data_IF_192491252233
#
_entry.id   IF_192491252233
#
_cell.length_a   1.000
_cell.length_b   1.000
_cell.length_c   1.000
_cell.angle_alpha   90.00
_cell.angle_beta   90.00
_cell.angle_gamma   90.00
#
_symmetry.space_group_name_H-M   'P 1'
#
loop_
_entity.id
_entity.type
_entity.pdbx_description
1 polymer ?
#
# COMPACT_ATOMS: atom_id res chain seq x y z
N UNK A 1 -5.54 -1.22 -1.01
CA UNK A 1 -5.87 -1.03 0.51
C UNK A 1 -7.38 -0.99 0.84
N UNK A 2 -7.20 -1.79 1.94
CA UNK A 2 -8.40 -2.65 2.25
C UNK A 2 -8.64 -2.07 4.16
N UNK A 3 -9.79 -1.19 4.48
CA UNK A 3 -9.92 -0.55 5.96
C UNK A 3 -10.86 -2.13 6.29
N UNK A 4 -10.31 -2.62 7.67
CA UNK A 4 -11.15 -3.94 8.16
C UNK A 4 -11.88 -3.09 9.69
N UNK A 5 -11.38 -1.69 9.53
CA UNK A 5 -12.57 -1.02 10.70
C UNK A 5 -13.48 -0.67 10.22
N UNK A 6 -13.44 -0.16 8.82
CA UNK A 6 -14.70 0.63 8.00
C UNK A 6 -15.26 -1.05 7.92
N UNK A 7 -15.06 -1.80 7.08
CA UNK A 7 -15.78 -2.83 6.97
C UNK A 7 -16.17 -3.82 7.66
N UNK A 8 -15.54 -4.22 8.56
CA UNK A 8 -16.54 -4.90 10.05
C UNK A 8 -17.25 -3.44 10.53
N UNK A 9 -16.74 -2.97 11.36
CA UNK A 9 -17.27 -1.92 12.60
C UNK A 9 -17.74 -0.81 11.81
N UNK A 10 -17.68 -0.48 10.16
CA UNK A 10 -18.35 1.13 9.85
C UNK A 10 -17.49 2.44 10.24
N UNK A 11 -16.61 1.95 11.24
CA UNK A 11 -15.65 3.17 11.21
C UNK A 11 -14.86 3.84 10.56
N UNK A 12 -15.80 5.30 10.20
CA UNK A 12 -14.81 6.12 9.09
C UNK A 12 -13.90 6.77 9.55
N UNK A 13 -12.55 6.73 8.48
CA UNK A 13 -11.51 7.47 9.09
C UNK A 13 -10.99 8.65 7.82
N UNK A 14 -10.25 9.00 8.05
CA UNK A 14 -9.85 10.22 7.06
C UNK A 14 -9.10 10.01 5.54
N UNK A 15 -8.63 8.37 5.89
CA UNK A 15 -7.98 7.80 4.56
C UNK A 15 -9.08 7.09 4.16
N UNK A 16 -10.41 6.99 3.98
CA UNK A 16 -11.81 6.30 3.67
C UNK A 16 -12.08 6.97 2.43
N UNK A 17 -11.84 8.31 2.47
CA UNK A 17 -12.64 9.35 0.97
C UNK A 17 -11.90 8.86 -0.34
N UNK A 18 -10.59 8.59 0.15
CA UNK A 18 -9.43 8.03 -1.53
C UNK A 18 -9.68 6.61 -1.42
N UNK A 19 -10.39 5.88 -0.40
CA UNK A 19 -10.62 4.44 -0.90
C UNK A 19 -11.92 4.17 -0.80
N UNK A 20 -13.06 4.60 -0.49
CA UNK A 20 -14.28 3.89 -0.80
C UNK A 20 -15.34 5.72 -1.03
N UNK A 21 -14.74 6.57 -1.38
CA UNK A 21 -15.73 7.74 -2.04
C UNK A 21 -15.55 8.24 -3.14
N UNK A 22 -16.47 8.52 -3.92
CA UNK A 22 -16.39 9.25 -5.05
C UNK A 22 -17.45 10.01 -5.86
N UNK A 23 -16.75 10.68 -6.59
CA UNK A 23 -18.01 12.08 -7.07
C UNK A 23 -19.09 12.10 -8.31
N UNK A 24 -18.47 10.53 -9.19
CA UNK A 24 -19.48 10.04 -9.85
C UNK A 24 -20.27 8.77 -9.20
N UNK A 25 -21.59 8.97 -9.08
CA UNK A 25 -22.52 7.86 -8.25
C UNK A 25 -22.44 6.61 -9.40
N UNK A 26 -22.89 7.27 -10.78
CA UNK A 26 -23.34 6.90 -12.17
C UNK A 26 -22.59 6.44 -13.03
N UNK A 27 -21.25 6.04 -12.84
CA UNK A 27 -20.48 5.20 -13.86
C UNK A 27 -20.72 3.88 -13.29
N UNK A 28 -20.72 2.89 -14.30
CA UNK A 28 -20.16 1.29 -14.38
C UNK A 28 -19.00 0.86 -13.26
N UNK A 29 -19.04 -0.01 -12.87
CA UNK A 29 -18.24 -0.47 -12.32
C UNK A 29 -16.65 -0.90 -12.74
N UNK A 30 -16.87 -1.25 -13.55
CA UNK A 30 -15.57 -1.46 -14.75
C UNK A 30 -15.16 0.02 -14.99
N UNK A 31 -15.72 0.83 -14.94
CA UNK A 31 -15.32 2.40 -15.29
C UNK A 31 -14.64 3.31 -14.46
N UNK A 32 -14.91 2.44 -13.15
CA UNK A 32 -14.76 3.10 -11.51
C UNK A 32 -13.58 2.91 -11.22
N UNK A 33 -12.78 2.05 -11.88
CA UNK A 33 -11.35 1.66 -12.05
C UNK A 33 -10.49 3.35 -12.26
N UNK A 34 -11.09 3.85 -13.18
CA UNK A 34 -10.29 5.43 -13.88
C UNK A 34 -11.51 5.84 -14.34
N UNK A 35 -11.86 6.41 -13.52
CA UNK A 35 -12.36 8.06 -14.35
C UNK A 35 -12.01 9.05 -14.25
N UNK A 36 -11.51 9.78 -15.37
CA UNK A 36 -11.33 11.26 -15.38
C UNK A 36 -11.14 11.97 -14.08
N UNK A 37 -11.86 11.77 -13.11
CA UNK A 37 -11.96 12.83 -12.05
C UNK A 37 -10.77 11.88 -10.20
N UNK A 38 -10.69 10.50 -10.83
CA UNK A 38 -10.01 9.97 -9.64
C UNK A 38 -8.31 10.29 -10.14
N UNK A 39 -7.25 10.93 -10.05
CA UNK A 39 -5.89 10.77 -10.05
C UNK A 39 -5.70 9.34 -8.80
N UNK A 40 -4.59 9.41 -9.53
CA UNK A 40 -3.54 8.41 -9.08
C UNK A 40 -2.65 9.02 -7.56
N UNK A 41 -2.73 7.90 -6.57
CA UNK A 41 -1.66 8.07 -5.57
C UNK A 41 -0.47 7.86 -5.88
N UNK A 42 0.26 8.52 -6.30
CA UNK A 42 1.69 8.48 -6.18
C UNK A 42 2.91 8.07 -5.18
N UNK A 43 3.47 6.95 -5.68
CA UNK A 43 4.32 6.72 -4.51
C UNK A 43 5.45 7.23 -5.18
N UNK A 44 6.55 7.22 -3.85
CA UNK A 44 7.77 8.45 -5.08
C UNK A 44 8.53 7.64 -4.13
N UNK A 45 9.47 6.90 -4.83
CA UNK A 45 10.96 6.40 -4.35
C UNK A 45 11.68 8.01 -4.41
N UNK A 46 11.98 8.30 -3.40
CA UNK A 46 13.31 9.67 -3.82
C UNK A 46 14.55 10.05 -3.70
N UNK A 47 14.74 8.25 -3.29
CA UNK A 47 16.45 7.61 -3.22
C UNK A 47 16.27 6.53 -2.55
N UNK A 48 17.16 5.61 -3.52
CA UNK A 48 17.12 4.16 -2.85
C UNK A 48 17.90 3.90 -2.52
N UNK A 49 18.88 4.72 -1.51
CA UNK A 49 19.64 4.76 -0.25
C UNK A 49 18.66 4.45 0.71
N UNK A 50 19.49 3.39 1.67
CA UNK A 50 19.50 3.11 2.86
C UNK A 50 19.71 2.21 4.11
N UNK A 51 20.34 2.26 4.72
CA UNK A 51 21.31 1.88 6.01
C UNK A 51 20.77 0.38 6.29
N UNK A 52 19.30 0.08 5.99
CA UNK A 52 19.10 -1.29 6.48
C UNK A 52 19.07 -2.12 5.49
N UNK A 53 19.00 -3.40 5.34
CA UNK A 53 19.14 -4.46 4.82
C UNK A 53 18.05 -5.69 4.47
N UNK A 54 17.11 -5.29 4.78
CA UNK A 54 15.54 -5.71 4.86
C UNK A 54 15.47 -7.00 3.87
N UNK A 55 15.23 -8.12 4.36
CA UNK A 55 14.77 -9.55 3.73
C UNK A 55 14.13 -9.53 2.54
N UNK A 56 12.76 -8.77 2.63
CA UNK A 56 11.56 -8.05 1.73
C UNK A 56 11.76 -7.11 1.19
N UNK A 57 12.79 -6.17 0.67
CA UNK A 57 12.71 -4.94 0.48
C UNK A 57 12.35 -4.59 -1.39
N UNK A 58 11.48 -4.45 -1.17
CA UNK A 58 11.08 -4.23 -3.12
C UNK A 58 12.29 -3.35 -4.31
N UNK A 59 12.98 -2.37 -3.24
CA UNK A 59 13.72 -1.41 -4.07
C UNK A 59 15.18 -2.25 -4.13
N UNK A 60 15.24 -3.47 -3.39
CA UNK A 60 16.67 -3.89 -2.94
C UNK A 60 17.59 -2.53 -2.80
N UNK A 61 17.28 -1.97 -1.47
CA UNK A 61 18.02 -0.63 -1.56
C UNK A 61 19.37 -0.87 -0.30
N UNK A 62 20.01 -0.07 -0.45
CA UNK A 62 21.59 -0.44 0.50
C UNK A 62 22.04 0.75 0.58
N UNK A 63 23.17 0.92 1.54
CA UNK A 63 23.69 1.69 1.63
C UNK A 63 24.90 2.22 0.92
N UNK A 64 24.62 3.10 -0.71
CA UNK A 64 25.64 3.78 -1.27
C UNK A 64 24.98 4.50 -2.09
N UNK A 65 25.76 5.84 -2.51
CA UNK A 65 25.16 6.46 -3.64
C UNK A 65 24.64 5.97 -4.74
N UNK A 66 23.54 6.54 -5.32
CA UNK A 66 23.20 5.83 -6.30
C UNK A 66 23.10 7.40 -7.65
N UNK A 67 24.16 6.95 -8.62
CA UNK A 67 24.40 7.82 -9.41
C UNK A 67 22.71 8.42 -10.58
N UNK A 68 22.72 9.03 -10.58
CA UNK A 68 21.52 9.52 -11.55
C UNK A 68 19.78 9.73 -10.95
N UNK A 69 20.24 9.90 -9.34
CA UNK A 69 18.99 10.44 -8.82
C UNK A 69 18.31 11.86 -9.41
N UNK A 70 17.56 12.08 -9.28
CA UNK A 70 16.70 13.35 -9.17
C UNK A 70 17.47 14.56 -8.29
N UNK A 71 17.52 15.41 -9.26
CA UNK A 71 18.10 16.72 -8.45
C UNK A 71 16.96 17.47 -7.59
N UNK A 72 16.81 18.44 -6.91
CA UNK A 72 16.29 19.09 -6.32
C UNK A 72 15.47 19.48 -7.64
N UNK A 73 16.16 20.32 -8.42
CA UNK A 73 15.26 21.07 -9.14
C UNK A 73 14.43 20.57 -10.18
N UNK A 74 14.87 19.46 -10.50
CA UNK A 74 14.28 18.07 -11.27
C UNK A 74 13.12 17.14 -10.51
N UNK A 75 13.22 17.13 -9.01
CA UNK A 75 11.91 16.91 -8.13
C UNK A 75 10.74 17.71 -7.91
N UNK A 76 10.85 19.39 -7.73
CA UNK A 76 9.88 20.23 -7.82
C UNK A 76 9.37 20.19 -9.02
N UNK A 77 9.91 20.27 -10.32
CA UNK A 77 9.35 20.00 -11.48
C UNK A 77 8.61 19.22 -11.78
N UNK A 78 8.70 18.06 -11.01
CA UNK A 78 7.92 17.07 -11.02
C UNK A 78 6.46 16.89 -10.13
N UNK A 79 6.62 17.85 -8.73
CA UNK A 79 5.58 17.98 -8.05
C UNK A 79 4.99 19.20 -8.28
N UNK A 80 5.48 20.35 -9.53
CA UNK A 80 4.20 21.21 -9.64
C UNK A 80 3.23 20.41 -11.33
N UNK A 81 4.33 19.78 -11.94
CA UNK A 81 3.24 18.80 -12.72
C UNK A 81 2.08 17.80 -11.80
N UNK A 82 2.34 17.13 -10.78
CA UNK A 82 1.50 16.35 -10.37
C UNK A 82 0.32 17.30 -9.41
N UNK A 83 0.55 18.76 -9.22
CA UNK A 83 -0.11 19.58 -8.38
C UNK A 83 -1.21 19.80 -9.81
N UNK A 84 -0.50 20.09 -10.69
CA UNK A 84 -1.77 20.81 -11.96
C UNK A 84 -2.17 19.60 -12.34
N UNK A 85 -1.70 18.40 -12.11
CA UNK A 85 -2.45 17.30 -12.56
C UNK A 85 -3.41 17.15 -11.71
N UNK A 86 -3.48 17.17 -10.49
CA UNK A 86 -4.47 16.98 -9.45
C UNK A 86 -4.39 15.62 -8.71
N UNK A 87 -2.95 15.06 -8.51
CA UNK A 87 -2.57 13.91 -7.69
C UNK A 87 -3.28 14.60 -6.45
N UNK A 88 -3.68 13.52 -5.77
CA UNK A 88 -4.49 13.95 -3.79
C UNK A 88 -3.26 13.61 -3.49
N UNK A 89 -2.07 12.40 -3.46
CA UNK A 89 -1.33 12.23 -2.29
C UNK A 89 -0.03 11.95 -2.92
N UNK A 90 0.81 12.94 -2.17
CA UNK A 90 2.77 11.82 -2.42
C UNK A 90 2.98 11.21 -1.82
N UNK A 91 3.07 9.85 -1.72
CA UNK A 91 4.13 9.01 -0.96
C UNK A 91 5.35 8.90 -0.77
N UNK A 92 6.35 9.67 -0.14
CA UNK A 92 7.76 9.66 -0.27
C UNK A 92 7.42 8.18 0.27
N UNK A 93 8.35 7.68 -0.40
CA UNK A 93 9.03 6.63 0.25
C UNK A 93 10.48 6.11 -0.93
N UNK A 94 10.96 5.15 -0.79
CA UNK A 94 12.35 4.34 -1.54
C UNK A 94 13.26 3.57 -0.79
N UNK A 95 13.93 3.96 -0.77
CA UNK A 95 15.37 3.20 0.35
C UNK A 95 15.16 3.59 1.92
N UNK A 96 15.33 4.59 2.26
CA UNK A 96 14.80 5.22 3.42
C UNK A 96 14.95 6.95 2.99
N UNK A 97 13.84 7.44 2.88
CA UNK A 97 13.54 8.99 2.39
C UNK A 97 14.40 10.04 3.17
N UNK A 98 14.45 9.79 4.59
CA UNK A 98 14.87 10.99 5.30
C UNK A 98 16.59 10.98 5.38
N UNK A 99 17.09 9.50 4.49
CA UNK A 99 18.62 9.75 3.73
C UNK A 99 18.56 10.69 2.81
N UNK A 100 17.84 11.51 1.92
CA UNK A 100 17.88 12.26 1.04
C UNK A 100 17.64 13.76 1.96
N UNK A 101 18.71 14.22 0.97
CA UNK A 101 19.16 15.88 2.23
C UNK A 101 18.16 16.91 1.85
N UNK A 102 17.53 17.22 0.40
CA UNK A 102 16.64 18.05 0.57
C UNK A 102 14.66 17.18 0.50
N UNK A 103 14.74 16.51 1.42
CA UNK A 103 13.14 15.78 1.60
C UNK A 103 12.68 16.55 1.96
N UNK A 104 12.78 17.70 2.93
CA UNK A 104 11.93 18.55 3.76
C UNK A 104 11.49 19.67 2.26
N UNK A 105 12.36 20.22 1.83
CA UNK A 105 12.48 20.99 0.81
C UNK A 105 11.16 20.58 -0.24
N UNK A 106 11.33 19.14 -0.55
CA UNK A 106 9.96 18.88 -1.73
C UNK A 106 9.50 18.38 -0.79
N UNK A 107 8.79 18.14 0.66
CA UNK A 107 7.69 18.08 1.40
C UNK A 107 6.97 19.71 1.34
N UNK A 108 7.43 20.28 1.66
CA UNK A 108 7.16 21.93 1.88
C UNK A 108 6.76 22.39 0.29
N UNK A 109 7.34 22.11 -0.79
CA UNK A 109 6.73 22.25 -1.72
C UNK A 109 5.35 21.62 -2.57
N UNK A 110 5.62 20.20 -1.88
CA UNK A 110 3.96 19.60 -1.88
C UNK A 110 2.93 20.33 -1.28
N UNK A 111 3.51 20.33 -0.19
CA UNK A 111 2.08 21.07 0.90
C UNK A 111 1.69 22.50 0.17
N UNK A 112 2.92 23.00 -0.44
CA UNK A 112 2.74 25.00 -0.78
C UNK A 112 1.94 24.71 -2.57
N UNK A 113 2.03 23.51 -2.98
CA UNK A 113 1.23 23.57 -3.93
C UNK A 113 -0.50 22.47 -3.77
N UNK A 114 -0.66 22.61 -2.26
CA UNK A 114 -1.75 21.86 -2.12
C UNK A 114 -1.92 20.33 -2.02
N UNK A 115 -0.58 20.15 -2.25
CA UNK A 115 -0.93 18.45 -2.46
C UNK A 115 -1.00 17.45 -0.76
N UNK A 116 -1.06 16.58 -0.34
CA UNK A 116 -0.66 15.58 0.53
C UNK A 116 0.35 14.87 0.45
N UNK A 117 1.06 14.97 1.34
CA UNK A 117 2.54 14.38 1.75
C UNK A 117 1.74 13.39 2.64
N UNK A 118 2.85 12.58 2.49
CA UNK A 118 3.05 11.15 3.00
C UNK A 118 4.10 10.53 3.45
N UNK A 119 5.13 10.09 4.46
CA UNK A 119 6.40 9.63 4.79
C UNK A 119 6.08 8.02 5.15
N UNK A 120 6.91 7.38 4.67
CA UNK A 120 6.87 5.79 4.56
C UNK A 120 8.15 5.61 4.75
N UNK A 121 8.56 5.55 6.49
CA UNK A 121 9.79 5.06 6.58
C UNK A 121 10.30 4.04 7.64
N UNK A 122 11.88 3.65 7.54
CA UNK A 122 11.97 2.67 8.77
C UNK A 122 11.88 3.18 9.81
N UNK A 123 11.55 4.69 10.12
CA UNK A 123 11.98 4.95 11.41
C UNK A 123 13.00 5.31 12.81
N UNK A 124 14.25 4.46 11.61
CA UNK A 124 15.36 4.97 12.37
C UNK A 124 15.81 6.28 12.38
N UNK A 125 15.41 6.87 11.68
CA UNK A 125 16.23 8.17 11.37
C UNK A 125 15.36 9.32 12.36
N UNK A 126 14.31 9.09 12.62
CA UNK A 126 13.33 9.81 13.28
C UNK A 126 13.94 10.19 14.79
N UNK A 127 14.62 11.53 15.19
CA UNK A 127 14.51 12.02 16.04
C UNK A 127 13.47 12.87 16.55
N UNK A 128 13.94 13.57 18.03
CA UNK A 128 12.71 14.17 18.29
C UNK A 128 12.88 15.47 17.46
N UNK A 129 14.34 16.07 17.02
CA UNK A 129 14.34 17.26 15.90
C UNK A 129 13.54 17.20 14.93
N UNK A 130 13.35 15.74 14.09
CA UNK A 130 13.29 15.14 13.11
C UNK A 130 11.49 15.17 12.87
N UNK A 131 11.31 14.91 13.83
CA UNK A 131 9.88 14.51 13.76
C UNK A 131 9.49 16.12 14.22
N UNK A 132 9.43 16.51 14.65
CA UNK A 132 8.86 18.35 14.75
C UNK A 132 9.57 18.93 13.70
N UNK A 133 10.15 18.79 12.58
CA UNK A 133 10.36 19.22 11.00
C UNK A 133 9.67 18.81 10.18
N UNK A 134 9.07 16.91 10.40
CA UNK A 134 8.02 16.61 9.37
C UNK A 134 7.05 16.88 10.19
N UNK A 135 6.53 17.50 11.20
CA UNK A 135 4.98 18.15 11.21
C UNK A 135 5.20 19.51 10.97
N UNK A 136 6.13 20.21 10.78
CA UNK A 136 6.19 21.46 10.48
C UNK A 136 6.60 21.77 9.08
N UNK A 137 6.69 20.74 8.42
CA UNK A 137 6.54 20.63 6.66
C UNK A 137 5.61 20.09 6.14
N UNK A 138 4.35 19.61 7.00
CA UNK A 138 3.47 19.48 7.10
C UNK A 138 2.76 18.21 6.44
N UNK A 139 3.45 17.20 7.06
CA UNK A 139 3.44 15.40 6.75
C UNK A 139 1.60 14.94 7.49
N UNK A 140 0.90 14.62 6.18
CA UNK A 140 -0.31 14.30 6.76
C UNK A 140 -0.24 12.98 7.61
N UNK A 141 0.70 12.20 7.44
CA UNK A 141 1.42 10.86 7.81
C UNK A 141 2.32 10.17 8.08
N UNK A 142 2.76 9.53 8.80
CA UNK A 142 4.00 8.89 8.90
C UNK A 142 3.97 7.55 8.66
N UNK A 143 4.42 6.51 7.76
CA UNK A 143 4.46 4.81 8.63
C UNK A 143 5.50 4.63 8.34
N UNK A 144 5.31 4.08 9.56
CA UNK A 144 6.69 3.57 10.05
C UNK A 144 6.85 1.87 10.01
N UNK A 145 7.68 1.02 9.63
CA UNK A 145 7.41 -0.08 9.14
C UNK A 145 8.33 -1.23 10.48
N UNK A 146 7.53 -1.97 10.58
CA UNK A 146 8.01 -2.44 12.15
C UNK A 146 7.41 -4.13 11.29
N UNK A 147 8.43 -5.27 11.86
CA UNK A 147 8.00 -6.07 11.20
C UNK A 147 7.90 -7.45 12.26
N UNK A 148 7.91 -7.46 13.80
CA UNK A 148 7.79 -8.14 14.58
C UNK A 148 8.36 -7.35 16.01
N UNK A 149 8.85 -7.90 16.96
CA UNK A 149 9.70 -7.51 18.20
C UNK A 149 10.70 -7.42 18.09
N UNK A 150 11.71 -7.18 18.74
CA UNK A 150 13.49 -6.39 18.97
C UNK A 150 13.83 -7.67 18.09
N UNK A 151 14.09 -9.07 18.29
CA UNK A 151 14.70 -10.52 17.98
C UNK A 151 14.61 -10.02 16.27
N UNK A 152 13.37 -10.36 15.61
CA UNK A 152 12.48 -10.58 15.02
C UNK A 152 12.55 -9.73 13.96
N UNK A 153 12.70 -8.40 14.33
CA UNK A 153 12.55 -6.66 13.67
C UNK A 153 14.01 -7.24 12.88
N UNK A 154 14.75 -6.99 14.08
CA UNK A 154 16.44 -6.90 13.91
C UNK A 154 16.96 -7.30 12.26
N UNK A 155 16.49 -8.89 12.65
CA UNK A 155 16.90 -10.03 11.99
C UNK A 155 16.13 -9.40 10.45
N UNK A 156 14.99 -9.03 10.56
CA UNK A 156 13.99 -8.68 9.34
C UNK A 156 14.45 -7.47 8.44
N UNK A 157 15.16 -6.41 9.03
CA UNK A 157 15.74 -5.74 8.68
C UNK A 157 16.87 -5.41 8.81
N UNK A 158 17.74 -6.94 8.78
CA UNK A 158 18.97 -6.66 9.15
C UNK A 158 20.25 -6.16 9.56
N UNK A 159 19.71 -5.14 10.49
CA UNK A 159 20.64 -3.95 11.77
C UNK A 159 20.08 -4.56 12.64
N UNK A 160 21.16 -4.53 14.11
CA UNK A 160 20.96 -5.02 14.85
C UNK A 160 20.19 -3.07 15.68
N UNK A 161 19.55 -3.39 16.93
CA UNK A 161 18.71 -2.52 17.25
C UNK A 161 17.96 -1.65 16.69
N UNK A 162 18.00 -1.54 15.28
CA UNK A 162 16.75 -1.41 14.62
C UNK A 162 15.17 -1.48 14.80
N UNK A 163 14.79 -1.94 16.20
CA UNK A 163 13.40 -1.97 17.01
C UNK A 163 13.61 -0.73 17.58
N UNK A 164 14.23 -1.13 18.51
CA UNK A 164 15.00 0.33 19.34
C UNK A 164 14.70 1.68 18.91
N UNK A 165 15.27 1.88 17.59
CA UNK A 165 15.33 3.08 16.75
C UNK A 165 14.31 3.25 16.73
N UNK A 166 13.47 2.21 15.76
CA UNK A 166 12.01 2.24 15.16
C UNK A 166 10.64 2.59 16.21
N UNK A 167 11.05 2.25 17.33
CA UNK A 167 9.81 2.60 18.35
C UNK A 167 10.64 4.13 19.09
N UNK A 168 11.96 4.27 19.15
CA UNK A 168 12.13 5.83 19.62
C UNK A 168 11.35 6.80 18.34
N UNK A 169 11.34 6.71 17.19
CA UNK A 169 11.04 7.35 15.82
C UNK A 169 9.67 7.25 16.22
N UNK A 170 8.65 6.34 16.71
CA UNK A 170 6.91 6.28 16.61
C UNK A 170 6.86 7.26 17.87
N UNK A 171 7.66 6.69 18.79
CA UNK A 171 7.10 7.85 19.99
C UNK A 171 7.60 9.31 19.49
N UNK A 172 8.43 9.62 19.05
CA UNK A 172 9.03 11.34 18.53
C UNK A 172 7.91 11.47 18.12
N UNK A 173 7.99 11.09 16.77
CA UNK A 173 6.44 12.05 16.15
C UNK A 173 5.12 11.66 17.02
N UNK A 174 4.41 11.04 17.98
CA UNK A 174 3.41 11.11 18.85
C UNK A 174 4.03 12.18 19.60
N UNK A 175 5.09 12.35 20.30
CA UNK A 175 5.17 13.51 21.23
C UNK A 175 5.28 14.87 20.55
N UNK A 176 5.64 14.89 18.97
CA UNK A 176 5.26 16.14 18.20
C UNK A 176 4.12 16.06 17.66
N UNK A 177 3.32 15.23 17.80
CA UNK A 177 1.66 15.23 17.46
C UNK A 177 1.35 15.19 15.75
N UNK A 178 2.47 14.34 15.64
CA UNK A 178 2.13 13.37 14.20
C UNK A 178 1.57 12.56 13.80
N UNK A 179 0.94 12.14 13.15
CA UNK A 179 -0.01 10.89 13.35
C UNK A 179 0.71 10.09 12.74
N UNK A 180 0.86 9.15 13.48
CA UNK A 180 1.76 7.33 13.00
C UNK A 180 1.35 6.32 12.92
N UNK A 181 1.69 5.49 12.15
CA UNK A 181 1.23 4.46 12.09
C UNK A 181 1.93 3.23 11.60
N UNK A 182 2.07 2.17 12.20
CA UNK A 182 2.61 0.63 11.93
C UNK A 182 2.39 -0.11 10.66
N UNK A 183 3.42 -0.12 10.01
CA UNK A 183 3.54 -1.54 8.70
C UNK A 183 4.11 -2.49 9.24
N UNK A 184 3.61 -3.75 8.91
CA UNK A 184 4.06 -4.99 8.94
C UNK A 184 3.74 -5.83 8.09
N UNK A 185 5.01 -6.24 7.29
CA UNK A 185 4.45 -7.09 6.24
C UNK A 185 5.12 -8.59 6.53
N UNK A 186 3.57 -9.33 6.55
CA UNK A 186 3.34 -11.21 7.12
C UNK A 186 4.47 -11.75 6.66
N UNK A 187 4.79 -12.57 6.99
CA UNK A 187 5.47 -13.75 6.02
C UNK A 187 5.61 -14.97 7.38
N UNK A 188 6.23 -16.54 6.62
CA UNK A 188 5.89 -17.68 7.91
C UNK A 188 7.27 -17.38 8.68
N UNK A 189 8.36 -16.54 8.74
CA UNK A 189 9.20 -15.71 9.41
C UNK A 189 8.68 -15.08 10.71
N UNK A 190 7.65 -14.34 10.52
CA UNK A 190 6.77 -13.39 11.85
C UNK A 190 5.42 -12.92 11.97
N UNK A 191 4.95 -14.41 11.25
CA UNK A 191 3.45 -14.88 11.23
C UNK A 191 3.06 -14.60 13.04
N UNK A 192 3.77 -15.30 13.82
CA UNK A 192 3.38 -15.88 15.23
C UNK A 192 3.81 -13.93 15.99
N UNK A 193 4.57 -13.47 15.51
CA UNK A 193 4.43 -12.08 16.03
C UNK A 193 3.16 -10.99 15.98
N UNK A 194 2.35 -11.64 15.19
CA UNK A 194 1.34 -10.39 14.80
C UNK A 194 0.78 -10.27 16.03
N UNK A 195 0.47 -11.08 16.92
CA UNK A 195 -0.35 -10.92 18.19
C UNK A 195 0.15 -9.69 19.41
N UNK A 196 1.96 -9.99 19.11
CA UNK A 196 2.34 -9.21 20.06
C UNK A 196 2.80 -7.88 19.44
N UNK A 197 2.92 -7.60 18.27
CA UNK A 197 2.40 -6.18 17.76
C UNK A 197 1.26 -5.28 17.58
N UNK A 198 0.12 -6.24 17.65
CA UNK A 198 -1.22 -5.67 18.29
C UNK A 198 -1.11 -5.32 19.70
N UNK A 199 -0.38 -5.98 20.60
CA UNK A 199 -0.78 -5.39 21.79
C UNK A 199 0.50 -4.07 22.08
N UNK A 200 1.74 -4.11 21.29
CA UNK A 200 2.34 -3.14 21.27
C UNK A 200 1.77 -1.98 20.90
N UNK A 201 1.05 -2.45 19.85
CA UNK A 201 0.12 -0.86 18.91
C UNK A 201 -0.98 -0.09 20.22
N UNK A 202 -1.28 -1.14 21.30
CA UNK A 202 -1.89 -0.79 22.35
C UNK A 202 -1.04 0.12 23.34
N UNK A 203 -0.46 -0.45 23.69
CA UNK A 203 1.00 -0.15 24.64
C UNK A 203 1.98 1.53 24.07
N UNK A 204 1.77 1.15 22.82
CA UNK A 204 2.82 2.68 22.43
C UNK A 204 1.38 3.70 22.07
N UNK A 205 0.30 3.12 21.96
CA UNK A 205 -1.20 4.05 21.50
C UNK A 205 -1.05 4.65 19.96
N UNK A 206 -0.56 3.81 18.80
CA UNK A 206 -0.32 3.30 17.66
C UNK A 206 -1.75 3.58 16.82
N UNK A 207 -2.31 4.69 16.20
CA UNK A 207 -4.00 4.74 16.23
C UNK A 207 -4.19 3.90 14.91
N UNK A 208 -3.04 3.29 14.09
CA UNK A 208 -2.49 2.64 12.63
C UNK A 208 -2.26 1.81 12.85
N UNK A 209 -2.41 0.62 12.41
CA UNK A 209 -1.87 -0.15 11.80
C UNK A 209 -2.12 -1.38 10.15
N UNK A 210 -0.94 -1.04 9.22
CA UNK A 210 -1.19 -2.02 7.91
C UNK A 210 -0.20 -3.29 8.00
N UNK A 211 -1.16 -4.32 7.65
CA UNK A 211 -0.64 -5.36 7.43
C UNK A 211 -0.49 -5.45 5.76
N UNK A 212 0.71 -5.69 5.53
CA UNK A 212 1.29 -6.18 3.75
C UNK A 212 1.29 -7.55 3.67
N UNK A 213 0.89 -7.82 2.48
CA UNK A 213 1.13 -9.35 2.45
C UNK A 213 2.67 -9.16 1.37
N UNK A 214 3.80 -10.26 1.72
CA UNK A 214 4.51 -9.94 0.73
C UNK A 214 4.56 -10.01 -0.61
N UNK A 215 5.31 -9.34 -1.62
CA UNK A 215 5.28 -8.73 -2.56
C UNK A 215 6.67 -9.44 -3.10
N UNK A 216 6.39 -9.81 -4.22
CA UNK A 216 7.54 -10.83 -4.87
C UNK A 216 8.66 -10.07 -5.83
N UNK A 217 8.80 -8.87 -5.19
CA UNK A 217 9.86 -8.07 -5.75
C UNK A 217 11.11 -7.56 -5.13
N UNK A 218 11.99 -7.28 -6.00
CA UNK A 218 13.54 -6.89 -5.27
C UNK A 218 14.02 -8.44 -4.90
N UNK A 219 14.33 -8.12 -3.18
CA UNK A 219 14.46 -9.08 -2.16
C UNK A 219 13.65 -9.99 -2.15
N UNK A 220 12.57 -9.19 -1.88
CA UNK A 220 11.39 -9.90 -1.42
C UNK A 220 10.99 -11.11 -2.32
N UNK A 221 11.55 -11.41 -3.56
CA UNK A 221 11.70 -11.66 -4.48
C UNK A 221 12.24 -13.83 -4.05
N UNK A 222 12.97 -13.29 -3.88
CA UNK A 222 14.00 -14.73 -2.69
C UNK A 222 13.59 -15.43 -1.31
N UNK A 223 12.80 -14.42 -0.92
CA UNK A 223 11.86 -14.81 0.11
C UNK A 223 10.18 -15.27 -0.37
N UNK A 224 9.98 -15.73 -1.63
CA UNK A 224 8.64 -15.67 -1.86
C UNK A 224 8.07 -17.21 -1.28
N UNK A 225 9.17 -18.09 -0.77
CA UNK A 225 8.76 -19.00 -0.29
C UNK A 225 8.24 -19.00 0.93
N UNK A 226 8.50 -18.27 1.66
CA UNK A 226 8.24 -17.52 2.83
C UNK A 226 6.73 -16.60 3.17
N UNK A 227 6.02 -17.00 1.56
CA UNK A 227 4.89 -16.36 1.54
C UNK A 227 3.72 -16.93 2.57
N UNK A 228 3.11 -16.81 3.11
CA UNK A 228 1.53 -17.45 3.75
C UNK A 228 0.59 -18.10 2.83
N UNK A 229 0.59 -19.47 2.91
CA UNK A 229 -0.18 -20.50 2.45
C UNK A 229 -1.76 -20.01 2.81
N UNK A 230 -2.47 -20.49 2.01
CA UNK A 230 -3.90 -20.02 2.14
C UNK A 230 -4.67 -20.34 3.45
N UNK A 231 -4.37 -21.06 4.19
CA UNK A 231 -4.73 -21.56 5.64
C UNK A 231 -4.30 -20.13 6.76
N UNK A 232 -2.65 -20.34 6.28
CA UNK A 232 -2.09 -19.31 7.59
C UNK A 232 -2.48 -17.70 7.21
N UNK A 233 -3.08 -17.53 5.81
CA UNK A 233 -3.51 -16.08 5.62
C UNK A 233 -4.62 -15.62 6.42
N UNK A 234 -5.62 -16.82 5.95
CA UNK A 234 -6.72 -17.13 6.86
C UNK A 234 -6.44 -16.95 8.13
N UNK A 235 -6.09 -17.30 9.02
CA UNK A 235 -5.82 -17.53 10.15
C UNK A 235 -5.54 -16.06 10.84
N UNK A 236 -4.48 -15.70 9.54
CA UNK A 236 -3.93 -13.97 10.11
C UNK A 236 -4.88 -12.62 10.01
N UNK A 237 -5.89 -13.32 8.93
CA UNK A 237 -6.99 -12.39 8.75
C UNK A 237 -7.86 -12.24 9.89
N UNK A 238 -7.91 -13.46 10.31
CA UNK A 238 -9.54 -13.66 11.33
C UNK A 238 -9.21 -13.56 12.45
N UNK A 239 -7.53 -13.51 13.16
CA UNK A 239 -7.09 -12.81 14.00
C UNK A 239 -7.21 -12.13 14.05
N UNK A 240 -6.73 -11.11 13.19
CA UNK A 240 -6.85 -9.37 12.97
C UNK A 240 -8.51 -8.82 12.87
N UNK A 241 -9.19 -9.26 12.22
CA UNK A 241 -10.29 -9.26 12.16
C UNK A 241 -11.10 -9.44 13.50
N UNK A 242 -10.76 -10.29 14.15
CA UNK A 242 -11.48 -11.05 15.88
C UNK A 242 -10.90 -9.24 16.49
N UNK A 243 -9.40 -9.36 16.51
CA UNK A 243 -8.94 -8.07 17.23
C UNK A 243 -9.38 -6.42 17.17
N UNK A 244 -9.86 -6.13 15.87
CA UNK A 244 -10.87 -5.24 15.03
C UNK A 244 -12.27 -4.70 15.92
N UNK A 245 -12.27 -6.14 15.74
CA UNK A 245 -13.85 -6.14 16.99
C UNK A 245 -13.99 -6.12 18.04
N UNK A 246 -13.05 -6.45 18.29
CA UNK A 246 -12.56 -6.60 19.91
C UNK A 246 -12.62 -5.13 20.30
N UNK A 247 -11.46 -3.96 19.76
CA UNK A 247 -11.05 -2.87 19.87
C UNK A 247 -12.07 -2.30 19.54
N UNK A 248 -13.26 -2.47 18.40
CA UNK A 248 -14.60 -1.72 18.78
C UNK A 248 -15.32 -1.54 19.93
N UNK A 249 -15.80 -3.00 19.93
CA UNK A 249 -16.28 -2.90 21.70
C UNK A 249 -16.04 -2.51 22.65
N UNK A 250 -14.45 -2.26 22.94
CA UNK A 250 -14.07 -1.54 23.89
C UNK A 250 -13.99 0.27 24.05
N UNK A 251 -14.71 -0.07 22.70
CA UNK A 251 -14.58 1.73 22.42
C UNK A 251 -13.03 2.39 21.80
N UNK A 252 -12.42 1.54 21.62
CA UNK A 252 -10.41 1.78 21.31
C UNK A 252 -10.81 2.00 19.33
N UNK A 253 -10.33 3.17 19.00
CA UNK A 253 -10.21 3.86 17.74
C UNK A 253 -8.92 3.48 17.17
N UNK A 254 -8.96 2.31 16.50
CA UNK A 254 -7.69 1.91 15.23
C UNK A 254 -8.18 1.52 14.00
N UNK A 255 -7.18 2.58 13.35
CA UNK A 255 -7.32 2.33 11.49
C UNK A 255 -6.62 1.28 11.28
N UNK A 256 -7.60 0.14 10.78
CA UNK A 256 -6.74 -1.36 11.06
C UNK A 256 -6.76 -1.45 9.19
N UNK A 257 -5.94 -1.69 8.46
CA UNK A 257 -5.71 -1.91 6.72
C UNK A 257 -4.89 -3.26 6.45
N UNK A 258 -5.67 -4.31 5.25
CA UNK A 258 -4.86 -4.77 4.84
C UNK A 258 -4.46 -4.24 3.05
N UNK A 259 -3.32 -4.67 2.96
CA UNK A 259 -2.67 -4.07 1.80
C UNK A 259 -1.88 -5.39 0.65
N UNK A 260 -2.13 -5.15 -0.74
CA UNK A 260 -1.26 -6.31 -1.55
C UNK A 260 -1.87 -7.37 -1.41
N UNK A 261 -2.58 -7.84 -0.79
CA UNK A 261 -3.48 -9.08 -1.28
C UNK A 261 -5.28 -8.40 -1.48
N UNK A 262 -5.88 -8.53 -2.56
CA UNK A 262 -7.40 -8.13 -3.17
C UNK A 262 -8.24 -8.93 -2.55
N UNK A 263 -7.53 -10.35 -2.62
CA UNK A 263 -8.40 -11.70 -1.96
C UNK A 263 -8.94 -11.60 -0.83
N UNK A 264 -8.53 -10.34 -0.22
CA UNK A 264 -9.24 -10.11 1.41
C UNK A 264 -10.08 -9.56 1.10
N UNK A 265 -10.55 -8.72 0.17
CA UNK A 265 -11.74 -8.60 0.07
C UNK A 265 -13.05 -9.27 -0.46
N UNK A 266 -12.66 -9.98 -0.83
CA UNK A 266 -13.76 -11.43 -1.26
C UNK A 266 -14.00 -12.15 0.20
N UNK A 267 -12.62 -12.28 0.95
CA UNK A 267 -12.90 -13.31 2.44
C UNK A 267 -13.46 -12.67 3.00
N UNK A 268 -12.95 -11.41 3.39
CA UNK A 268 -13.65 -9.96 4.45
C UNK A 268 -15.51 -10.28 4.43
N UNK A 269 -16.32 -10.29 2.74
CA UNK A 269 -17.44 -9.89 2.08
C UNK A 269 -17.98 -11.00 2.52
N UNK A 270 -17.57 -12.41 2.30
CA UNK A 270 -17.98 -13.70 2.30
C UNK A 270 -18.52 -13.95 4.18
N UNK A 271 -17.00 -13.13 5.43
CA UNK A 271 -17.27 -13.41 6.33
C UNK A 271 -18.14 -12.49 6.98
N UNK A 272 -18.60 -11.45 6.04
CA UNK A 272 -19.47 -10.49 6.60
C UNK A 272 -20.77 -10.63 6.47
N UNK A 273 -21.27 -11.40 5.13
CA UNK A 273 -22.26 -12.31 4.65
C UNK A 273 -22.53 -13.08 5.46
N UNK A 274 -21.73 -14.01 6.53
CA UNK A 274 -22.25 -15.19 6.94
C UNK A 274 -22.44 -14.22 8.45
N UNK A 275 -21.62 -13.36 8.88
CA UNK A 275 -21.85 -13.29 10.48
C UNK A 275 -22.64 -11.58 10.60
N UNK A 276 -22.93 -10.76 9.59
CA UNK A 276 -23.33 -9.65 9.49
C UNK A 276 -23.98 -9.35 8.16
N UNK A 277 -25.33 -10.07 8.29
CA UNK A 277 -25.68 -10.33 6.56
C UNK A 277 -26.66 -9.06 6.31
N UNK A 278 -26.99 -8.20 7.33
CA UNK A 278 -27.83 -7.00 7.23
C UNK A 278 -26.43 -6.05 6.64
N UNK A 279 -25.82 -5.82 6.94
CA UNK A 279 -24.50 -5.26 6.38
C UNK A 279 -23.68 -5.61 4.81
N UNK A 280 -24.04 -6.68 4.55
CA UNK A 280 -23.36 -7.52 3.50
C UNK A 280 -23.90 -6.33 2.02
N UNK A 281 -24.61 -5.70 1.71
CA UNK A 281 -25.01 -5.06 0.86
C UNK A 281 -24.04 -3.52 0.81
N UNK A 282 -24.24 -2.88 2.02
CA UNK A 282 -23.18 -2.04 2.23
C UNK A 282 -21.70 -2.28 1.82
N UNK A 283 -21.38 -3.28 2.31
CA UNK A 283 -19.69 -3.98 2.42
C UNK A 283 -19.24 -3.86 1.08
N UNK A 284 -20.28 -4.77 0.09
CA UNK A 284 -20.35 -5.13 -1.16
C UNK A 284 -20.06 -3.67 -2.21
N UNK A 285 -21.10 -2.70 -1.79
CA UNK A 285 -20.98 -1.68 -2.67
C UNK A 285 -19.48 -1.03 -2.31
N UNK A 286 -18.77 -0.72 -0.87
CA UNK A 286 -17.60 -0.50 -0.63
C UNK A 286 -16.62 -0.79 -1.39
N UNK A 287 -16.59 -2.35 -1.22
CA UNK A 287 -15.67 -3.04 -2.05
C UNK A 287 -15.83 -2.67 -3.43
N UNK A 288 -16.55 -2.46 -4.24
CA UNK A 288 -16.77 -2.26 -6.11
C UNK A 288 -16.08 -0.75 -5.64
N UNK A 289 -16.15 0.23 -4.72
CA UNK A 289 -15.66 1.55 -4.80
C UNK A 289 -14.12 1.45 -4.78
N UNK A 290 -13.77 0.04 -3.70
CA UNK A 290 -11.95 0.22 -3.66
C UNK A 290 -12.01 -0.30 -5.03
N UNK A 291 -12.63 -1.29 -5.73
CA UNK A 291 -12.01 -1.92 -6.70
C UNK A 291 -10.44 -2.63 -6.87
N UNK A 292 -9.93 -2.83 -5.67
CA UNK A 292 -9.39 -4.01 -5.96
C UNK A 292 -8.03 -3.36 -6.30
N UNK A 293 -7.13 -4.46 -7.08
CA UNK A 293 -5.58 -3.81 -7.56
C UNK A 293 -5.76 -2.39 -8.33
N UNK A 294 -5.25 -1.31 -8.06
CA UNK A 294 -5.15 -0.76 -9.07
C UNK A 294 -3.66 -0.25 -9.39
N UNK A 295 -3.25 -0.95 -10.08
CA UNK A 295 -1.36 -0.85 -10.54
C UNK A 295 -2.16 -0.25 -11.92
N UNK A 296 -1.45 0.96 -12.47
CA UNK A 296 -1.52 1.41 -13.79
C UNK A 296 -2.88 2.51 -13.79
N UNK A 297 -3.78 2.23 -12.80
CA UNK A 297 -4.96 3.17 -12.49
C UNK A 297 -4.96 4.27 -11.25
N UNK A 298 -5.60 3.40 -10.20
CA UNK A 298 -5.51 4.39 -8.95
C UNK A 298 -3.76 4.91 -8.19
N UNK A 299 -3.07 3.88 -8.56
CA UNK A 299 -1.71 3.79 -8.01
C UNK A 299 -1.05 4.21 -8.93
N UNK A 300 0.38 5.07 -8.84
CA UNK A 300 1.48 4.95 -10.22
C UNK A 300 2.77 5.11 -9.23
N UNK A 301 3.76 4.90 -9.58
CA UNK A 301 5.56 5.30 -8.80
C UNK A 301 6.18 5.45 -9.86
N UNK A 302 7.29 6.87 -9.27
CA UNK A 302 8.15 7.49 -10.05
C UNK A 302 9.35 6.43 -8.95
N UNK A 303 10.08 6.38 -9.71
CA UNK A 303 11.98 6.06 -8.65
C UNK A 303 12.78 6.71 -8.67
N UNK A 304 13.53 6.61 -7.93
CA UNK A 304 15.05 7.54 -8.25
C UNK A 304 15.31 8.18 -8.95
N UNK A 305 15.57 7.77 -9.89
CA UNK A 305 15.92 7.55 -11.86
C UNK A 305 15.13 8.57 -12.37
N UNK A 306 13.62 8.92 -11.90
CA UNK A 306 12.48 9.43 -12.53
C UNK A 306 12.00 8.34 -13.24
N UNK A 307 11.97 6.89 -13.33
CA UNK A 307 11.08 6.46 -14.36
C UNK A 307 10.13 6.31 -13.71
N UNK A 308 8.90 6.05 -14.81
CA UNK A 308 7.51 6.21 -13.70
C UNK A 308 7.00 4.72 -14.42
N UNK A 309 6.64 3.64 -13.12
CA UNK A 309 5.84 2.85 -13.01
C UNK A 309 4.19 2.23 -12.60
N UNK A 310 3.92 1.35 -13.22
CA UNK A 310 2.13 0.64 -12.55
C UNK A 310 1.89 0.72 -11.67
N UNK A 311 3.01 0.34 -10.34
CA UNK A 311 3.01 0.69 -8.94
C UNK A 311 4.61 0.23 -8.58
N UNK A 312 4.79 0.32 -7.28
CA UNK A 312 6.11 0.51 -6.57
C UNK A 312 6.95 -0.77 -6.42
N UNK A 313 6.21 -1.55 -7.10
CA UNK A 313 6.71 -3.71 -7.03
C UNK A 313 7.37 -3.63 -8.85
N UNK A 314 6.62 -3.01 -9.23
CA UNK A 314 6.63 -3.10 -10.65
C UNK A 314 8.30 -2.64 -11.81
N UNK A 315 9.04 -2.17 -10.43
CA UNK A 315 10.53 -1.48 -11.14
C UNK A 315 11.03 -2.18 -12.93
N UNK A 316 10.84 -3.05 -12.85
CA UNK A 316 11.35 -3.83 -13.87
C UNK A 316 10.15 -3.20 -15.32
N UNK A 317 8.94 -2.79 -15.39
CA UNK A 317 7.88 -2.11 -16.38
C UNK A 317 7.89 -0.57 -16.05
N UNK A 318 8.96 -0.08 -17.15
CA UNK A 318 8.54 1.72 -17.19
C UNK A 318 7.29 1.48 -18.46
N UNK A 319 7.12 2.65 -17.59
CA UNK A 319 5.84 3.65 -18.55
C UNK A 319 6.65 5.10 -19.56
N UNK A 320 7.96 5.09 -18.79
CA UNK A 320 8.94 6.33 -19.76
C UNK A 320 9.23 7.04 -18.41
N UNK A 321 9.87 8.15 -18.46
CA UNK A 321 10.65 8.82 -17.68
C UNK A 321 10.22 10.18 -17.75
N UNK A 322 10.32 10.57 -16.60
CA UNK A 322 9.75 12.09 -16.17
C UNK A 322 11.00 13.43 -16.73
N UNK A 323 12.33 12.92 -16.81
CA UNK A 323 13.32 13.38 -17.85
C UNK A 323 12.80 13.48 -19.18
N UNK A 324 11.82 13.39 -19.89
CA UNK A 324 11.78 12.88 -21.39
C UNK A 324 10.09 13.76 -21.73
N UNK A 325 9.01 13.29 -20.35
CA UNK A 325 7.93 13.85 -20.49
C UNK A 325 7.23 13.77 -19.21
N UNK A 326 6.39 14.66 -18.60
CA UNK A 326 5.87 15.31 -17.25
C UNK A 326 5.29 13.56 -17.21
N UNK A 327 5.13 13.31 -15.49
CA UNK A 327 4.20 12.28 -15.40
C UNK A 327 2.76 12.60 -16.01
N UNK A 328 1.71 13.65 -15.78
CA UNK A 328 0.98 13.72 -16.00
C UNK A 328 0.71 13.19 -17.70
N UNK A 329 1.48 13.58 -18.91
CA UNK A 329 1.75 13.13 -19.91
C UNK A 329 1.60 11.67 -20.33
N UNK A 330 2.63 11.06 -19.16
CA UNK A 330 2.83 9.70 -19.36
C UNK A 330 1.30 8.73 -18.69
N UNK A 331 1.04 9.32 -17.60
CA UNK A 331 -0.09 8.72 -17.00
C UNK A 331 -1.48 8.56 -17.83
N UNK A 332 -1.53 9.55 -18.69
CA UNK A 332 -2.63 9.73 -19.70
C UNK A 332 -2.52 9.21 -20.91
N UNK A 333 -1.55 8.56 -21.55
CA UNK A 333 -1.24 8.21 -22.63
C UNK A 333 -1.73 6.58 -22.88
N UNK A 334 -2.67 6.28 -23.33
CA UNK A 334 -3.49 4.65 -23.64
C UNK A 334 -2.27 4.16 -24.93
N UNK A 335 -1.55 5.18 -25.60
CA UNK A 335 -0.67 4.71 -26.59
C UNK A 335 0.65 3.98 -26.09
N UNK A 336 0.72 4.10 -24.69
CA UNK A 336 1.59 2.76 -24.22
C UNK A 336 1.28 1.32 -23.99
N UNK A 337 1.28 0.37 -24.63
CA UNK A 337 0.80 -0.48 -24.51
C UNK A 337 0.36 -1.23 -23.14
N UNK A 338 1.49 -1.30 -22.08
CA UNK A 338 1.27 -1.37 -20.66
C UNK A 338 0.54 -0.96 -19.82
N UNK A 339 0.25 0.11 -20.11
CA UNK A 339 -0.57 0.96 -19.64
C UNK A 339 -1.67 0.64 -19.93
N UNK A 340 -2.09 0.73 -21.55
CA UNK A 340 -4.03 0.37 -21.81
C UNK A 340 -3.96 -1.20 -21.29
N UNK A 341 -3.35 -1.64 -21.68
CA UNK A 341 -3.36 -3.44 -20.99
C UNK A 341 -4.12 -3.31 -19.76
N UNK A 342 -2.72 -2.75 -18.54
CA UNK A 342 -3.33 -2.43 -17.35
C UNK A 342 -4.80 -2.51 -17.08
N UNK A 343 -4.94 -1.03 -17.88
CA UNK A 343 -6.41 -0.43 -17.74
C UNK A 343 -7.64 -0.86 -18.18
N UNK A 344 -7.17 -2.66 -19.59
CA UNK A 344 -8.42 -2.91 -19.48
C UNK A 344 -8.10 -4.20 -19.56
N UNK A 345 -7.79 -4.75 -18.64
CA UNK A 345 -6.84 -6.10 -17.96
C UNK A 345 -8.00 -6.86 -17.67
N UNK A 346 -9.48 -7.21 -17.33
CA UNK A 346 -10.34 -8.12 -17.62
C UNK A 346 -10.29 -8.46 -18.61
N UNK A 347 -10.15 -8.02 -19.82
CA UNK A 347 -9.62 -9.34 -21.17
C UNK A 347 -8.49 -9.84 -21.10
N UNK A 348 -7.92 -9.83 -20.57
CA UNK A 348 -6.67 -9.88 -20.57
C UNK A 348 -6.48 -11.36 -20.05
N UNK A 349 -6.94 -10.96 -18.12
CA UNK A 349 -6.29 -11.98 -17.01
C UNK A 349 -7.42 -13.32 -17.44
N UNK A 350 -6.30 -14.44 -16.93
CA UNK A 350 -7.22 -15.74 -17.79
C UNK A 350 -7.12 -16.87 -16.05
N UNK A 351 -7.10 -18.08 -16.47
CA UNK A 351 -7.42 -19.13 -15.22
C UNK A 351 -8.71 -18.74 -14.56
N UNK A 352 -8.11 -19.26 -13.38
CA UNK A 352 -9.30 -19.07 -12.23
C UNK A 352 -9.87 -17.42 -12.56
N UNK A 353 -8.95 -16.58 -12.00
CA UNK A 353 -9.60 -15.10 -12.07
C UNK A 353 -10.22 -14.84 -13.26
N UNK A 354 -10.24 -15.73 -14.43
CA UNK A 354 -11.55 -14.97 -15.53
C UNK A 354 -12.65 -15.00 -15.51
N UNK A 355 -13.31 -16.77 -14.75
CA UNK A 355 -14.33 -16.59 -14.27
C UNK A 355 -14.30 -16.41 -12.51
N UNK A 356 -13.45 -15.65 -11.93
CA UNK A 356 -13.97 -15.50 -10.64
C UNK A 356 -15.09 -14.40 -10.46
N UNK A 357 -16.17 -14.60 -9.71
CA UNK A 357 -17.00 -13.89 -8.79
C UNK A 357 -16.77 -12.52 -8.44
N UNK A 358 -16.22 -12.44 -8.20
CA UNK A 358 -15.30 -11.05 -6.98
C UNK A 358 -14.35 -10.83 -8.38
N UNK A 359 -14.28 -10.59 -8.69
CA UNK A 359 -13.40 -9.91 -9.96
C UNK A 359 -13.61 -7.86 -9.81
N UNK A 360 -14.66 -7.65 -9.86
CA UNK A 360 -15.31 -6.00 -9.20
C UNK A 360 -14.39 -5.41 -8.58
N UNK A 361 -14.45 -6.92 -7.48
CA UNK A 361 -13.99 -6.10 -5.82
C UNK A 361 -12.12 -6.87 -5.55
N UNK A 362 -11.87 -7.66 -6.26
CA UNK A 362 -10.38 -7.78 -6.58
C UNK A 362 -9.52 -7.43 -7.43
N UNK A 363 -9.91 -7.55 -8.94
CA UNK A 363 -8.98 -7.03 -10.03
C UNK A 363 -8.33 -7.13 -10.50
N UNK A 364 -8.26 -8.85 -9.92
CA UNK A 364 -6.87 -9.35 -10.38
C UNK A 364 -5.76 -9.46 -9.44
N UNK A 365 -6.04 -9.04 -8.34
CA UNK A 365 -5.10 -8.98 -7.01
C UNK A 365 -3.73 -8.66 -7.79
N UNK A 366 -2.51 -8.72 -6.93
CA UNK A 366 -1.30 -8.21 -7.35
C UNK A 366 -0.47 -9.02 -8.67
N UNK A 367 -0.59 -8.10 -9.42
CA UNK A 367 -0.11 -8.19 -10.81
C UNK A 367 1.70 -9.13 -10.74
N UNK A 368 2.74 -7.54 -9.81
CA UNK A 368 3.92 -7.75 -10.15
C UNK A 368 3.84 -9.63 -9.11
N UNK A 369 2.78 -9.96 -8.58
CA UNK A 369 3.09 -11.10 -7.75
C UNK A 369 2.90 -11.91 -9.27
N UNK A 370 1.88 -12.33 -9.70
CA UNK A 370 1.79 -13.08 -10.35
C UNK A 370 2.83 -13.46 -11.72
N UNK A 371 3.63 -12.11 -11.96
CA UNK A 371 4.87 -11.92 -13.35
C UNK A 371 5.35 -12.84 -12.28
N UNK A 372 5.74 -12.30 -10.93
CA UNK A 372 7.23 -12.82 -10.40
C UNK A 372 7.51 -14.62 -10.04
N UNK A 373 5.78 -15.11 -9.92
CA UNK A 373 5.46 -16.72 -9.50
C UNK A 373 5.41 -17.31 -11.30
N UNK A 374 5.13 -17.09 -11.94
CA UNK A 374 4.68 -17.53 -13.43
C UNK A 374 5.72 -16.87 -14.51
N UNK A 375 6.05 -15.86 -14.79
CA UNK A 375 6.44 -15.54 -15.86
C UNK A 375 5.42 -14.47 -16.62
N UNK A 376 3.99 -14.38 -15.90
CA UNK A 376 2.68 -13.89 -17.08
C UNK A 376 2.20 -12.66 -16.24
N UNK A 377 2.14 -11.74 -16.40
CA UNK A 377 1.86 -10.17 -15.96
C UNK A 377 0.15 -10.50 -15.80
N UNK A 378 -0.57 -11.62 -16.45
CA UNK A 378 -1.95 -11.91 -16.75
C UNK A 378 -2.78 -13.21 -15.87
N UNK A 379 -1.34 -13.84 -15.40
CA UNK A 379 -2.26 -15.26 -14.34
C UNK A 379 -2.46 -15.19 -13.82
N UNK A 380 -3.49 -15.94 -12.94
CA UNK A 380 -3.85 -15.97 -11.69
C UNK A 380 -2.27 -15.59 -10.38
N UNK A 381 -3.21 -14.71 -9.46
CA UNK A 381 -2.01 -14.44 -8.45
C UNK A 381 -2.42 -15.89 -7.70
N UNK A 382 -1.01 -16.01 -6.87
CA UNK A 382 -0.27 -17.37 -6.18
C UNK A 382 -0.97 -17.35 -4.53
N UNK A 383 -1.18 -15.88 -4.62
CA UNK A 383 -1.28 -15.93 -3.36
C UNK A 383 -2.70 -15.24 -3.03
N UNK A 384 -3.54 -15.61 -3.85
CA UNK A 384 -4.85 -15.45 -3.87
C UNK A 384 -5.25 -17.12 -2.78
N UNK A 385 -6.10 -17.10 -1.88
CA UNK A 385 -6.14 -18.58 -0.90
C UNK A 385 -7.95 -18.95 -1.03
N UNK A 386 -8.42 -17.95 -1.79
CA UNK A 386 -10.15 -18.39 -1.92
C UNK A 386 -10.01 -19.51 -2.30
N UNK A 387 -11.15 -20.87 -2.05
CA UNK A 387 -11.31 -21.97 -2.64
C UNK A 387 -12.49 -22.03 -4.06
N UNK A 388 -11.97 -22.61 -4.72
CA UNK A 388 -13.01 -22.48 -6.29
C UNK A 388 -13.97 -22.82 -6.21
N UNK A 389 -14.73 -23.00 -4.64
CA UNK A 389 -16.44 -23.30 -4.30
C UNK A 389 -16.45 -21.19 -4.24
N UNK A 390 -15.78 -20.94 -3.14
CA UNK A 390 -15.98 -19.60 -2.69
C UNK A 390 -15.73 -18.74 -4.04
N UNK A 391 -15.36 -18.77 -5.32
CA UNK A 391 -14.75 -18.07 -6.36
C UNK A 391 -16.08 -18.11 -7.03
N UNK A 392 -16.88 -19.27 -7.46
CA UNK A 392 -18.11 -19.95 -8.29
C UNK A 392 -19.55 -19.20 -7.32
N UNK A 393 -19.56 -18.53 -6.51
CA UNK A 393 -20.69 -17.79 -5.74
C UNK A 393 -21.07 -16.47 -6.41
N UNK A 394 -21.78 -16.39 -7.35
CA UNK A 394 -22.03 -15.46 -8.23
C UNK A 394 -23.62 -15.02 -8.38
N UNK A 395 -24.33 -15.75 -7.59
CA UNK A 395 -26.07 -15.85 -8.01
C UNK A 395 -26.56 -15.06 -7.18
N UNK A 396 -25.22 -13.63 -6.49
CA UNK A 396 -25.89 -12.56 -5.24
C UNK A 396 -24.81 -10.99 -5.65
N UNK A 397 -24.49 -11.60 -6.55
CA UNK A 397 -23.53 -10.09 -7.20
C UNK A 397 -24.34 -9.43 -8.64
N UNK A 398 -25.37 -10.14 -9.25
CA UNK A 398 -26.27 -9.71 -10.45
C UNK A 398 -27.66 -8.58 -9.91
N UNK A 399 -27.27 -7.85 -8.65
CA UNK A 399 -28.20 -6.46 -9.05
C UNK A 399 -27.11 -5.04 -9.03
#
# INVERSE_FOLDING_TARGET
>A
MLSLSRLLCGTVTAGDALRYERRSADLPPHLLHFSQDKRPVVVWNVTRRCKLHCMHCYASAGDRAYEGELTTAEALGVIDDLADFGVPVVLFSGGEPLMRPDLFTLSRHVRDCGLRAVLSTNGTLITPEVACEVREQGFSYVGVSLDGLAEIHDKFRGKQGAFADSIAGIRACREAGVRVGVRFTITRRNQHELPAVLRLLEEEDVPRFCMYHLAYSGRGRKIAADALGPEETRRALDLLSDQVLDWHRQGIEKEVLTVDNHADAAYLYLRIKREQPERAEEVLRLLRWNGGNSSGMGVGCIDNLGEVHPDQFSWHLSLGNIRERPFSAIWQDLSIPLLGSLRGRRELIHGRCASCGFFDICNGNLRARAEAATGDLWAPDPACYLTDEEIRLPEALEV
#
